data_IF_017982851303
#
_entry.id   IF_017982851303
#
_cell.length_a   1.000
_cell.length_b   1.000
_cell.length_c   1.000
_cell.angle_alpha   90.00
_cell.angle_beta   90.00
_cell.angle_gamma   90.00
#
_symmetry.space_group_name_H-M   'P 1'
#
loop_
_entity.id
_entity.type
_entity.pdbx_description
1 polymer ?
#
# COMPACT_ATOMS: atom_id res chain seq x y z
N UNK A 1 43.86 13.89 12.16
CA UNK A 1 42.52 14.01 11.89
C UNK A 1 41.97 12.11 11.10
N UNK A 2 40.97 11.61 11.80
CA UNK A 2 40.77 10.28 11.80
C UNK A 2 39.40 10.20 10.30
N UNK A 3 39.59 9.84 9.33
CA UNK A 3 38.24 10.02 8.77
C UNK A 3 37.14 9.40 9.48
N UNK A 4 36.03 9.67 9.57
CA UNK A 4 34.76 9.30 9.72
C UNK A 4 34.72 8.20 8.68
N UNK A 5 34.44 6.91 9.82
CA UNK A 5 33.98 5.69 8.65
C UNK A 5 32.72 6.06 7.99
N UNK A 6 33.13 6.28 6.01
CA UNK A 6 31.91 6.26 5.32
C UNK A 6 30.91 5.37 5.97
N UNK A 7 29.53 6.34 6.14
CA UNK A 7 28.20 5.21 6.17
C UNK A 7 27.75 4.87 4.91
N UNK A 8 28.09 3.42 5.30
CA UNK A 8 27.30 2.44 4.25
C UNK A 8 26.15 3.03 3.78
N UNK A 9 26.06 3.45 2.29
CA UNK A 9 25.05 3.48 1.20
C UNK A 9 24.07 2.80 1.68
N UNK A 10 22.97 3.39 1.60
CA UNK A 10 21.68 2.90 2.05
C UNK A 10 21.28 1.90 1.00
N UNK A 11 21.35 1.27 -0.31
CA UNK A 11 21.31 0.73 -0.82
C UNK A 11 22.29 -0.77 -1.06
N UNK A 12 23.43 -1.01 -0.03
CA UNK A 12 23.92 -1.72 0.37
C UNK A 12 24.03 -2.39 2.00
N UNK A 13 22.64 -1.77 2.80
CA UNK A 13 21.95 -1.82 4.24
C UNK A 13 20.51 -3.26 3.88
N UNK A 14 21.49 -4.96 3.28
CA UNK A 14 20.58 -5.60 3.57
C UNK A 14 19.44 -5.78 4.34
N UNK A 15 19.45 -5.17 5.21
CA UNK A 15 18.63 -5.03 6.62
C UNK A 15 17.29 -4.33 6.00
N UNK A 16 17.64 -3.64 5.38
CA UNK A 16 16.00 -3.11 4.47
C UNK A 16 15.69 -3.97 3.81
N UNK A 17 16.63 -4.27 2.89
CA UNK A 17 15.79 -5.27 1.69
C UNK A 17 15.03 -6.46 2.37
N UNK A 18 15.70 -7.10 3.77
CA UNK A 18 15.12 -8.24 4.48
C UNK A 18 13.48 -7.89 4.98
N UNK A 19 13.46 -6.47 5.25
CA UNK A 19 11.92 -6.10 6.13
C UNK A 19 11.16 -5.71 4.69
N UNK A 20 11.73 -5.78 3.71
CA UNK A 20 11.01 -5.56 2.60
C UNK A 20 10.41 -6.79 1.80
N UNK A 21 10.95 -7.93 1.75
CA UNK A 21 11.09 -8.87 1.25
C UNK A 21 10.12 -9.87 2.57
N UNK A 22 10.25 -9.52 3.62
CA UNK A 22 9.37 -10.12 4.67
C UNK A 22 7.73 -9.82 4.49
N UNK A 23 8.03 -8.26 4.67
CA UNK A 23 6.93 -8.03 4.50
C UNK A 23 5.99 -8.13 3.22
N UNK A 24 6.71 -8.25 1.92
CA UNK A 24 6.01 -8.40 1.07
C UNK A 24 5.42 -9.87 0.71
N UNK A 25 6.45 -11.16 1.14
CA UNK A 25 5.63 -12.43 1.12
C UNK A 25 4.50 -12.44 1.65
N UNK A 26 3.92 -11.61 3.04
CA UNK A 26 3.18 -11.22 4.07
C UNK A 26 1.64 -10.75 2.83
N UNK A 27 1.98 -9.52 2.89
CA UNK A 27 1.29 -9.14 1.59
C UNK A 27 0.59 -9.78 0.68
N UNK A 28 1.39 -10.14 -0.35
CA UNK A 28 1.63 -11.46 -1.22
C UNK A 28 0.52 -12.72 -0.94
N UNK A 29 0.95 -12.99 0.05
CA UNK A 29 0.47 -14.95 0.50
C UNK A 29 -1.03 -13.91 1.07
N UNK A 30 -1.23 -13.07 1.72
CA UNK A 30 -2.54 -12.12 2.40
C UNK A 30 -4.30 -11.91 1.23
N UNK A 31 -3.15 -11.08 0.03
CA UNK A 31 -3.57 -10.81 -1.26
C UNK A 31 -4.59 -12.42 -1.97
N UNK A 32 -3.18 -13.20 -2.50
CA UNK A 32 -3.98 -14.47 -2.93
C UNK A 32 -4.69 -15.27 -1.87
N UNK A 33 -4.35 -15.39 -0.68
CA UNK A 33 -5.40 -15.91 0.28
C UNK A 33 -7.40 -15.09 -0.25
N UNK A 34 -6.95 -14.01 -0.53
CA UNK A 34 -8.43 -13.23 -0.35
C UNK A 34 -8.68 -13.62 -1.86
N UNK A 35 -7.85 -13.35 -2.93
CA UNK A 35 -7.97 -13.68 -4.24
C UNK A 35 -8.78 -15.24 -5.03
N UNK A 36 -8.25 -16.21 -3.82
CA UNK A 36 -8.97 -17.41 -4.13
C UNK A 36 -10.60 -17.80 -3.10
N UNK A 37 -10.30 -17.22 -2.63
CA UNK A 37 -11.24 -16.90 -1.52
C UNK A 37 -12.60 -16.59 -1.72
N UNK A 38 -12.59 -15.84 -2.93
CA UNK A 38 -13.91 -14.74 -3.12
C UNK A 38 -13.75 -14.67 -4.56
N UNK A 39 -15.15 -15.16 -4.88
CA UNK A 39 -15.28 -15.27 -6.06
C UNK A 39 -15.72 -14.52 -6.97
N UNK A 40 -15.36 -14.50 -7.93
CA UNK A 40 -15.73 -13.24 -9.29
C UNK A 40 -17.62 -12.81 -9.02
N UNK A 41 -17.57 -11.74 -9.18
CA UNK A 41 -19.52 -11.45 -9.41
C UNK A 41 -19.51 -10.59 -10.62
N UNK A 42 -20.55 -11.35 -11.36
CA UNK A 42 -21.05 -11.00 -12.44
C UNK A 42 -19.65 -10.87 -13.57
N UNK A 43 -18.48 -11.79 -13.03
CA UNK A 43 -17.42 -11.96 -13.93
C UNK A 43 -16.20 -10.30 -13.31
N UNK A 44 -16.50 -9.81 -12.81
CA UNK A 44 -15.74 -9.19 -12.20
C UNK A 44 -14.74 -9.39 -10.57
N UNK A 45 -13.51 -9.48 -10.72
CA UNK A 45 -12.62 -9.81 -9.37
C UNK A 45 -12.64 -8.72 -8.58
N UNK A 46 -14.32 -8.21 -8.08
CA UNK A 46 -14.44 -7.43 -6.86
C UNK A 46 -13.26 -7.56 -5.56
N UNK A 47 -12.70 -8.40 -5.18
CA UNK A 47 -11.80 -8.68 -4.40
C UNK A 47 -10.61 -7.66 -4.48
N UNK A 48 -10.19 -7.70 -5.93
CA UNK A 48 -9.32 -6.81 -6.09
C UNK A 48 -9.32 -5.60 -6.09
N UNK A 49 -10.48 -4.89 -5.89
CA UNK A 49 -10.93 -3.82 -6.18
C UNK A 49 -10.51 -3.25 -4.56
N UNK A 50 -11.60 -4.51 -3.52
CA UNK A 50 -11.52 -4.46 -2.02
C UNK A 50 -10.23 -4.30 -1.85
N UNK A 51 -9.17 -4.90 -2.02
CA UNK A 51 -7.71 -5.37 -1.80
C UNK A 51 -6.94 -4.32 -1.80
N UNK A 52 -7.26 -2.72 -3.25
CA UNK A 52 -6.76 -2.26 -3.80
C UNK A 52 -7.20 -0.76 -2.79
N UNK A 53 -8.84 -0.85 -2.94
CA UNK A 53 -9.02 0.49 -2.14
C UNK A 53 -8.47 0.44 -0.26
N UNK A 54 -8.57 -0.78 0.15
CA UNK A 54 -8.26 -0.97 1.56
C UNK A 54 -6.83 -1.01 2.32
N UNK A 55 -5.76 -1.33 1.02
CA UNK A 55 -4.30 -0.99 0.92
C UNK A 55 -4.27 0.35 0.35
N UNK A 56 -4.81 1.28 -0.08
CA UNK A 56 -4.57 2.48 -0.43
C UNK A 56 -5.07 3.89 0.87
N UNK A 57 -5.87 3.29 1.24
CA UNK A 57 -6.55 3.99 2.37
C UNK A 57 -5.07 3.43 4.00
N UNK A 58 -4.91 2.29 4.30
CA UNK A 58 -3.61 2.18 5.07
C UNK A 58 -2.39 2.54 4.88
N UNK A 59 -2.11 2.44 3.40
CA UNK A 59 -0.69 3.21 2.92
C UNK A 59 -0.72 4.56 3.29
N UNK A 60 -1.87 5.67 2.92
CA UNK A 60 -1.82 6.88 3.06
C UNK A 60 -1.66 7.00 4.48
N UNK A 61 -2.47 6.49 5.32
CA UNK A 61 -3.04 6.58 6.89
C UNK A 61 -1.24 6.46 7.42
N UNK A 62 -0.86 5.28 7.48
CA UNK A 62 0.37 4.51 7.68
C UNK A 62 1.68 5.91 7.16
N UNK A 63 1.90 6.46 5.86
CA UNK A 63 2.91 7.25 5.64
C UNK A 63 2.61 8.68 6.01
N UNK A 64 1.01 9.45 6.33
CA UNK A 64 1.25 10.46 6.90
C UNK A 64 1.80 10.15 8.48
N UNK A 65 1.33 8.96 9.28
CA UNK A 65 1.63 9.07 11.26
C UNK A 65 3.12 9.03 10.78
N UNK A 66 3.40 8.32 10.28
CA UNK A 66 5.35 8.06 10.37
C UNK A 66 5.80 9.76 10.02
N UNK A 67 5.01 10.29 8.83
CA UNK A 67 5.58 11.67 8.32
C UNK A 67 5.90 12.67 9.28
N UNK A 68 4.57 12.95 9.73
CA UNK A 68 3.89 13.51 11.62
C UNK A 68 4.70 13.50 12.20
N UNK A 69 5.33 11.62 12.65
CA UNK A 69 6.33 11.15 13.87
C UNK A 69 7.65 11.82 14.03
N UNK A 70 8.14 12.10 13.16
CA UNK A 70 9.53 12.87 12.68
C UNK A 70 10.48 12.20 11.91
N UNK A 71 11.54 12.27 11.28
CA UNK A 71 12.49 12.03 10.41
C UNK A 71 12.38 11.15 10.30
N UNK A 72 12.60 10.24 8.84
CA UNK A 72 12.55 9.05 8.13
C UNK A 72 13.82 8.42 8.59
N UNK A 73 14.22 8.24 9.62
CA UNK A 73 15.23 7.47 10.18
C UNK A 73 14.80 6.30 11.40
N UNK A 74 15.82 5.30 11.61
CA UNK A 74 15.88 4.19 12.44
C UNK A 74 14.34 3.54 12.32
N UNK A 75 13.58 3.78 13.90
CA UNK A 75 12.40 2.56 13.56
C UNK A 75 11.81 2.91 12.45
N UNK A 76 11.32 4.54 12.50
CA UNK A 76 10.31 5.10 11.22
C UNK A 76 10.42 4.21 9.92
N UNK A 77 11.93 4.59 9.83
CA UNK A 77 12.04 3.70 8.35
C UNK A 77 11.99 2.57 8.35
N UNK A 78 12.25 1.45 9.28
CA UNK A 78 12.19 0.21 9.22
C UNK A 78 10.61 0.14 8.75
N UNK A 79 9.98 0.67 9.34
CA UNK A 79 8.74 0.42 9.98
C UNK A 79 7.49 0.77 8.29
N UNK A 80 8.61 2.25 7.67
CA UNK A 80 8.22 2.38 6.39
C UNK A 80 8.12 1.10 5.49
N UNK A 81 9.61 0.41 5.47
CA UNK A 81 9.91 -0.20 4.52
C UNK A 81 8.94 -1.54 4.80
N UNK A 82 9.14 -1.93 6.09
CA UNK A 82 8.44 -3.42 6.35
C UNK A 82 6.93 -3.33 6.29
N UNK A 83 6.01 -2.32 6.64
CA UNK A 83 4.70 -2.16 6.42
C UNK A 83 4.42 -1.51 4.99
N UNK A 84 4.86 -0.55 4.35
CA UNK A 84 4.59 0.53 3.80
C UNK A 84 4.72 -0.14 2.21
N UNK A 85 5.92 -0.17 2.09
CA UNK A 85 6.58 -0.98 1.05
C UNK A 85 6.25 -2.15 1.00
N UNK A 86 6.60 -3.58 1.78
CA UNK A 86 6.32 -4.73 1.87
C UNK A 86 5.10 -5.15 2.09
N UNK A 87 4.80 -5.14 3.13
CA UNK A 87 3.33 -5.38 3.37
C UNK A 87 2.13 -4.72 2.36
N UNK A 88 2.14 -3.76 2.31
CA UNK A 88 0.97 -2.83 1.52
C UNK A 88 1.15 -2.86 -0.30
N UNK A 89 2.54 -2.68 -0.03
CA UNK A 89 3.09 -2.80 -1.61
C UNK A 89 2.54 -4.40 -2.12
N UNK A 90 3.22 -5.26 -1.66
CA UNK A 90 2.57 -6.51 -1.77
C UNK A 90 1.07 -6.79 -2.02
N UNK A 91 0.69 -6.58 -0.92
CA UNK A 91 -1.49 -6.59 -0.51
C UNK A 91 -2.24 -6.13 -1.97
N UNK A 92 -1.54 -4.98 -2.11
CA UNK A 92 -1.83 -4.26 -3.38
C UNK A 92 -1.58 -4.30 -4.55
N UNK A 93 -2.29 -4.67 -5.95
CA UNK A 93 -1.69 -4.93 -7.28
C UNK A 93 -2.20 -4.19 -8.42
N UNK A 94 -1.58 -3.60 -9.07
CA UNK A 94 -2.02 -2.96 -10.23
C UNK A 94 -2.08 -3.96 -11.25
N UNK A 95 -1.03 -4.85 -11.32
CA UNK A 95 -0.93 -5.83 -12.18
C UNK A 95 -2.02 -6.94 -12.51
N UNK A 96 -2.85 -7.07 -11.32
CA UNK A 96 -4.12 -8.09 -11.62
C UNK A 96 -5.57 -7.15 -12.27
N UNK A 97 -5.39 -6.02 -12.00
CA UNK A 97 -6.45 -4.64 -11.73
C UNK A 97 -6.34 -4.97 -13.76
N UNK A 98 -4.99 -4.96 -13.89
CA UNK A 98 -4.92 -4.56 -15.60
C UNK A 98 -4.99 -5.98 -16.37
N UNK A 99 -4.68 -7.48 -15.43
CA UNK A 99 -5.01 -8.22 -16.48
C UNK A 99 -6.49 -8.12 -16.09
N UNK A 100 -7.11 -8.34 -15.17
CA UNK A 100 -8.70 -8.32 -15.13
C UNK A 100 -9.65 -7.58 -16.29
N UNK A 101 -8.70 -6.24 -15.94
CA UNK A 101 -9.61 -4.85 -16.78
C UNK A 101 -9.15 -5.62 -18.77
N UNK A 102 -8.33 -6.69 -18.90
CA UNK A 102 -7.77 -6.49 -20.13
C UNK A 102 -8.79 -8.02 -20.40
N UNK A 103 -9.05 -9.35 -19.49
CA UNK A 103 -9.90 -10.20 -20.18
C UNK A 103 -11.65 -9.60 -19.74
N UNK A 104 -12.03 -8.52 -19.48
CA UNK A 104 -12.92 -7.84 -19.62
C UNK A 104 -13.68 -7.18 -20.89
N UNK A 105 -12.22 -6.55 -21.56
CA UNK A 105 -12.32 -6.54 -22.77
C UNK A 105 -12.51 -7.35 -23.86
N UNK A 106 -11.79 -8.52 -23.72
CA UNK A 106 -11.84 -9.68 -24.53
C UNK A 106 -12.89 -9.87 -24.70
N UNK A 107 -13.81 -9.98 -23.76
CA UNK A 107 -15.72 -10.61 -23.22
C UNK A 107 -17.02 -9.52 -24.03
N UNK A 108 -16.11 -8.40 -25.01
CA UNK A 108 -16.63 -7.24 -25.25
C UNK A 108 -17.36 -6.11 -24.16
N UNK A 109 -16.92 -6.58 -22.57
CA UNK A 109 -17.83 -5.70 -21.98
C UNK A 109 -17.25 -4.53 -21.52
N UNK A 110 -16.67 -3.52 -22.24
CA UNK A 110 -16.03 -2.44 -22.88
C UNK A 110 -16.34 -1.30 -21.33
N UNK A 111 -17.66 -1.37 -21.01
CA UNK A 111 -18.36 -0.22 -20.06
C UNK A 111 -17.98 -0.50 -18.56
N UNK A 112 -17.82 -2.19 -18.03
CA UNK A 112 -17.86 -2.68 -17.06
C UNK A 112 -16.14 -2.84 -17.29
N UNK A 113 -15.18 -2.93 -18.17
CA UNK A 113 -13.96 -2.89 -18.54
C UNK A 113 -13.43 -1.26 -17.63
N UNK A 114 -13.46 -0.11 -18.30
CA UNK A 114 -13.88 1.25 -17.76
C UNK A 114 -13.95 1.50 -16.58
N UNK A 115 -15.34 0.59 -16.11
CA UNK A 115 -15.77 1.32 -14.35
C UNK A 115 -15.01 0.63 -13.73
N UNK A 116 -14.47 -0.64 -13.61
CA UNK A 116 -13.75 -1.57 -12.91
C UNK A 116 -12.21 -0.69 -12.73
N UNK A 117 -11.35 -0.50 -13.97
CA UNK A 117 -9.95 0.33 -14.26
C UNK A 117 -10.34 1.42 -13.46
N UNK A 118 -11.17 2.46 -13.97
CA UNK A 118 -11.07 4.08 -13.69
C UNK A 118 -11.69 4.25 -12.09
N UNK A 119 -12.91 3.08 -12.02
CA UNK A 119 -13.65 3.59 -10.69
C UNK A 119 -12.45 3.02 -9.24
N UNK A 120 -11.69 1.97 -9.79
CA UNK A 120 -10.89 0.88 -8.88
C UNK A 120 -9.46 2.31 -8.44
N UNK A 121 -8.80 3.09 -9.90
CA UNK A 121 -8.29 4.07 -9.37
C UNK A 121 -8.71 5.46 -8.79
N UNK A 122 -9.90 5.74 -8.88
CA UNK A 122 -10.14 7.13 -8.57
C UNK A 122 -10.91 6.62 -6.97
N UNK A 123 -11.11 5.53 -6.59
CA UNK A 123 -11.96 5.08 -5.47
C UNK A 123 -10.43 4.84 -4.57
N UNK A 124 -9.39 4.35 -4.94
CA UNK A 124 -8.65 4.09 -5.03
C UNK A 124 -7.40 5.60 -3.79
N UNK A 125 -7.78 6.54 -5.40
CA UNK A 125 -7.07 7.89 -4.50
C UNK A 125 -7.60 8.39 -3.59
N UNK A 126 -9.36 8.56 -3.40
CA UNK A 126 -10.04 9.32 -2.56
C UNK A 126 -9.34 8.48 -1.39
N UNK A 127 -9.44 7.10 -1.40
CA UNK A 127 -9.10 6.30 -0.16
C UNK A 127 -7.82 6.29 0.31
N UNK A 128 -7.22 6.66 -0.12
CA UNK A 128 -5.27 7.08 0.21
C UNK A 128 -5.62 8.72 0.85
N UNK A 129 -6.12 9.86 0.26
CA UNK A 129 -6.64 10.83 0.62
C UNK A 129 -6.85 10.76 2.03
N UNK A 130 -8.24 9.85 2.70
CA UNK A 130 -9.03 9.65 3.59
C UNK A 130 -8.13 9.30 4.68
N UNK A 131 -7.15 8.11 4.25
CA UNK A 131 -6.27 7.66 5.01
C UNK A 131 -5.36 8.93 5.50
N UNK A 132 -4.30 9.42 4.77
CA UNK A 132 -3.85 10.79 5.05
C UNK A 132 -4.80 11.46 5.94
N UNK A 133 -5.89 12.01 5.63
CA UNK A 133 -6.89 13.15 6.31
C UNK A 133 -6.82 12.31 7.79
N UNK A 134 -7.20 11.00 8.11
CA UNK A 134 -7.19 9.95 9.31
C UNK A 134 -5.96 10.69 10.06
N UNK A 135 -4.39 10.17 9.45
CA UNK A 135 -3.22 10.41 9.90
C UNK A 135 -3.12 11.82 10.67
N UNK A 136 -3.20 12.69 9.93
CA UNK A 136 -3.42 14.31 9.93
C UNK A 136 -4.15 14.45 11.15
N UNK A 137 -5.54 13.52 11.53
CA UNK A 137 -6.50 14.23 12.69
C UNK A 137 -6.01 13.52 13.94
N UNK A 138 -5.42 12.04 13.64
CA UNK A 138 -4.78 11.46 15.13
C UNK A 138 -3.79 12.30 15.49
N UNK A 139 -2.69 12.81 14.74
CA UNK A 139 -1.65 13.68 15.01
C UNK A 139 -2.25 15.24 15.68
N UNK A 140 -3.22 15.65 15.25
CA UNK A 140 -4.02 16.87 16.27
C UNK A 140 -4.25 16.64 17.61
N UNK A 141 -5.24 15.57 17.40
CA UNK A 141 -5.60 15.00 18.68
C UNK A 141 -4.56 14.93 20.17
N UNK A 142 -3.58 14.22 19.76
CA UNK A 142 -2.27 14.01 20.57
C UNK A 142 -1.66 15.08 21.17
N UNK A 143 -1.55 16.11 20.16
CA UNK A 143 -0.68 17.49 20.38
C UNK A 143 -1.69 17.87 21.68
N UNK A 144 -3.40 18.15 21.69
CA UNK A 144 -4.27 19.02 22.15
C UNK A 144 -4.71 18.08 23.58
N UNK A 145 -3.77 17.25 23.83
CA UNK A 145 -3.97 16.08 25.22
C UNK A 145 -2.61 16.57 26.07
N UNK A 146 -1.48 16.57 25.28
CA UNK A 146 -0.03 16.77 25.87
C UNK A 146 -0.31 18.46 26.28
N UNK A 147 -1.18 19.25 26.53
CA UNK A 147 -0.96 20.56 26.47
C UNK A 147 -1.70 20.61 27.57
#
# INVERSE_FOLDING_TARGET
MRAAPAARPVHLRWQYLALVFAGGTVGTALRELLAISVPPVAGVAVVIVGINVVGAFLLGLLLETLARSGPDDGRRRQLRLLLGTGVLGGFTTYSALATDTSLLLADDRLGTALLYALGTVIVGAITAWAGIACGAAQHRRRRGADS
#
